data_IF_064160290771
#
_entry.id   IF_064160290771
#
_cell.length_a   1.000
_cell.length_b   1.000
_cell.length_c   1.000
_cell.angle_alpha   90.00
_cell.angle_beta   90.00
_cell.angle_gamma   90.00
#
_symmetry.space_group_name_H-M   'P 1'
#
loop_
_entity.id
_entity.type
_entity.pdbx_description
1 polymer ?
#
# COMPACT_ATOMS: atom_id res chain seq x y z
N UNK A 1 -13.11 13.60 8.24
CA UNK A 1 -12.37 13.99 9.33
C UNK A 1 -11.90 15.60 8.72
N UNK A 2 -12.16 16.93 9.31
CA UNK A 2 -12.12 18.21 8.68
C UNK A 2 -10.23 18.56 8.21
N UNK A 3 -9.91 18.74 7.13
CA UNK A 3 -8.70 19.02 6.51
C UNK A 3 -7.48 19.95 7.43
N UNK A 4 -8.43 20.95 8.26
CA UNK A 4 -7.93 21.77 9.40
C UNK A 4 -7.43 21.60 10.72
N UNK A 5 -8.31 20.03 10.90
CA UNK A 5 -8.42 19.23 12.24
C UNK A 5 -6.98 18.37 11.81
N UNK A 6 -6.62 17.75 10.67
CA UNK A 6 -6.03 16.87 10.35
C UNK A 6 -4.38 17.55 10.40
N UNK A 7 -4.61 18.82 9.82
CA UNK A 7 -3.18 19.81 9.95
C UNK A 7 -2.95 20.43 11.14
N UNK A 8 -3.79 20.57 12.20
CA UNK A 8 -3.60 20.67 13.58
C UNK A 8 -2.94 19.45 14.31
N UNK A 9 -3.63 18.36 13.89
CA UNK A 9 -2.65 17.35 14.72
C UNK A 9 -1.20 16.81 13.95
N UNK A 10 -0.94 17.03 13.10
CA UNK A 10 0.31 17.46 12.23
C UNK A 10 1.51 17.84 12.81
N UNK A 11 0.95 19.05 12.86
CA UNK A 11 1.72 20.22 14.07
C UNK A 11 2.43 19.57 15.17
N UNK A 12 1.21 18.71 15.79
CA UNK A 12 1.79 18.23 17.10
C UNK A 12 2.16 16.91 17.10
N UNK A 13 3.10 16.70 16.15
CA UNK A 13 3.07 15.20 15.79
C UNK A 13 4.94 15.57 15.65
N UNK A 14 5.70 14.45 16.15
CA UNK A 14 6.83 14.35 15.33
C UNK A 14 7.05 13.44 13.79
N UNK A 15 6.21 12.48 14.11
CA UNK A 15 6.25 11.13 12.89
C UNK A 15 4.83 10.85 12.20
N UNK A 16 4.78 10.87 11.43
CA UNK A 16 3.54 10.91 10.67
C UNK A 16 3.79 9.83 9.59
N UNK A 17 2.14 8.81 9.99
CA UNK A 17 2.42 7.38 8.98
C UNK A 17 1.07 7.87 8.12
N UNK A 18 1.29 7.78 6.95
CA UNK A 18 0.59 7.54 5.94
C UNK A 18 0.05 6.20 5.19
N UNK A 19 -1.45 5.16 5.77
CA UNK A 19 -1.38 4.52 4.39
C UNK A 19 -1.45 4.46 3.18
N UNK A 20 -0.61 3.91 2.17
CA UNK A 20 -0.65 4.22 1.06
C UNK A 20 -2.05 4.40 -0.04
N UNK A 21 -2.47 3.12 -0.05
CA UNK A 21 -3.88 2.49 -0.86
C UNK A 21 -4.87 3.49 -0.06
N UNK A 22 -6.55 3.60 -0.60
CA UNK A 22 -7.24 4.29 -0.25
C UNK A 22 -7.21 5.34 1.19
N UNK A 23 -5.86 5.79 1.05
CA UNK A 23 -5.80 6.99 1.78
C UNK A 23 -5.31 7.85 0.89
N UNK A 24 -3.91 8.17 0.32
CA UNK A 24 -2.87 8.65 -0.57
C UNK A 24 -3.42 8.38 -2.00
N UNK A 25 -3.63 7.66 -2.32
CA UNK A 25 -3.51 6.84 -3.51
C UNK A 25 -5.08 6.41 -3.70
N UNK A 26 -5.90 6.47 -4.62
CA UNK A 26 -6.65 5.55 -5.32
C UNK A 26 -6.82 5.15 -6.88
N UNK A 27 -7.18 3.77 -6.84
CA UNK A 27 -7.17 3.11 -8.19
C UNK A 27 -8.65 3.87 -8.89
N UNK A 28 -8.37 4.09 -10.05
CA UNK A 28 -9.16 4.28 -11.61
C UNK A 28 -10.32 2.67 -11.15
N UNK A 29 -9.71 1.82 -11.34
CA UNK A 29 -10.92 0.11 -10.85
C UNK A 29 -11.22 0.49 -9.86
N UNK A 30 -12.80 0.43 -9.84
CA UNK A 30 -13.01 -0.11 -8.82
C UNK A 30 -12.64 -1.00 -7.95
N UNK A 31 -12.34 -2.05 -8.10
CA UNK A 31 -11.55 -3.27 -7.58
C UNK A 31 -10.51 -3.53 -7.91
N UNK A 32 -9.03 -3.85 -7.65
CA UNK A 32 -8.32 -4.18 -8.16
C UNK A 32 -7.95 -5.52 -9.12
N UNK A 33 -9.11 -6.31 -8.88
CA UNK A 33 -9.34 -7.59 -9.66
C UNK A 33 -9.67 -7.09 -11.21
N UNK A 34 -10.35 -5.64 -11.69
CA UNK A 34 -11.09 -5.19 -12.47
C UNK A 34 -9.99 -4.72 -13.54
N UNK A 35 -8.49 -4.83 -12.97
CA UNK A 35 -7.09 -4.70 -13.89
C UNK A 35 -7.05 -5.84 -14.79
N UNK A 36 -7.34 -7.19 -13.60
CA UNK A 36 -6.91 -8.46 -14.90
C UNK A 36 -8.14 -8.96 -15.61
N UNK A 37 -9.30 -8.54 -15.41
CA UNK A 37 -10.39 -8.26 -16.39
C UNK A 37 -10.12 -7.73 -17.77
N UNK A 38 -9.29 -6.40 -17.64
CA UNK A 38 -9.19 -5.74 -18.58
C UNK A 38 -8.16 -5.76 -18.89
N UNK A 39 -6.76 -6.77 -18.58
CA UNK A 39 -5.84 -7.60 -19.08
C UNK A 39 -5.87 -8.55 -19.97
N UNK A 40 -6.88 -9.41 -19.88
CA UNK A 40 -7.51 -10.89 -20.47
C UNK A 40 -7.99 -10.34 -21.22
N UNK A 41 -9.11 -8.92 -21.59
CA UNK A 41 -9.77 -8.45 -22.87
C UNK A 41 -8.52 -7.92 -23.89
N UNK A 42 -7.99 -7.59 -23.23
CA UNK A 42 -6.81 -6.60 -23.96
C UNK A 42 -5.72 -7.38 -24.56
N UNK A 43 -5.52 -8.41 -23.82
CA UNK A 43 -4.29 -9.27 -24.15
C UNK A 43 -4.49 -10.71 -24.88
N UNK A 44 -6.33 -11.25 -25.34
CA UNK A 44 -6.69 -11.52 -26.09
C UNK A 44 -6.19 -12.93 -24.72
N UNK A 45 -6.14 -13.42 -23.68
CA UNK A 45 -5.80 -14.38 -22.93
C UNK A 45 -7.01 -14.69 -22.18
N UNK A 46 -7.10 -16.04 -22.58
CA UNK A 46 -9.20 -16.38 -22.09
C UNK A 46 -8.37 -17.17 -20.52
N UNK A 47 -9.26 -16.69 -19.37
CA UNK A 47 -9.06 -17.42 -18.19
C UNK A 47 -7.82 -16.68 -17.40
N UNK A 48 -7.08 -15.90 -17.86
CA UNK A 48 -6.11 -15.16 -17.20
C UNK A 48 -6.58 -14.36 -15.91
N UNK A 49 -7.27 -13.83 -15.80
CA UNK A 49 -7.98 -12.94 -14.41
C UNK A 49 -8.55 -13.97 -13.58
N UNK A 50 -9.03 -14.73 -13.76
CA UNK A 50 -9.32 -15.93 -12.87
C UNK A 50 -7.59 -16.80 -12.28
N UNK A 51 -7.48 -17.00 -13.15
CA UNK A 51 -5.93 -17.78 -12.67
C UNK A 51 -5.23 -16.65 -11.37
N UNK A 52 -5.20 -15.46 -12.65
CA UNK A 52 -4.36 -14.54 -11.61
C UNK A 52 -4.76 -14.60 -9.69
N UNK A 53 -6.16 -13.83 -9.93
CA UNK A 53 -6.97 -14.16 -8.69
C UNK A 53 -6.30 -15.45 -7.52
N UNK A 54 -6.72 -16.69 -8.38
CA UNK A 54 -6.67 -17.34 -7.35
C UNK A 54 -5.36 -17.68 -7.38
N UNK A 55 -3.86 -17.55 -7.82
CA UNK A 55 -2.67 -17.56 -7.88
C UNK A 55 -2.02 -16.67 -6.40
N UNK A 56 -2.67 -15.53 -6.33
CA UNK A 56 -2.64 -14.69 -5.60
C UNK A 56 -3.13 -15.38 -4.24
N UNK A 57 -4.62 -15.81 -3.96
CA UNK A 57 -5.02 -16.03 -2.90
C UNK A 57 -4.23 -17.29 -2.52
N UNK A 58 -3.86 -18.10 -3.29
CA UNK A 58 -2.96 -19.76 -3.19
C UNK A 58 -1.34 -18.83 -2.24
N UNK A 59 -0.81 -18.15 -2.73
CA UNK A 59 0.43 -17.85 -2.52
C UNK A 59 0.12 -16.13 -1.14
N UNK A 60 -1.06 -16.03 -0.75
CA UNK A 60 -1.33 -15.35 0.33
C UNK A 60 -2.25 -16.53 1.23
N UNK A 61 -2.74 -17.97 1.22
CA UNK A 61 -2.49 -18.70 2.24
C UNK A 61 -1.35 -18.90 2.79
N UNK A 62 -0.34 -19.50 1.85
CA UNK A 62 1.13 -20.00 1.56
C UNK A 62 1.37 -19.22 2.89
N UNK A 63 1.53 -17.98 2.46
CA UNK A 63 2.50 -16.86 3.74
C UNK A 63 1.69 -16.60 4.76
N UNK A 64 0.45 -16.47 5.07
CA UNK A 64 -0.11 -16.92 5.93
C UNK A 64 0.20 -17.96 7.23
N UNK A 65 0.10 -19.66 6.49
CA UNK A 65 0.50 -20.60 7.38
C UNK A 65 2.25 -20.79 7.57
N UNK A 66 2.95 -20.06 6.83
CA UNK A 66 4.40 -20.00 6.70
C UNK A 66 4.71 -19.01 8.33
N UNK A 67 3.63 -18.19 8.32
CA UNK A 67 4.45 -16.90 9.64
C UNK A 67 4.99 -15.94 8.85
N UNK A 68 5.22 -15.53 7.80
CA UNK A 68 6.77 -14.88 7.69
C UNK A 68 6.86 -13.49 6.46
N UNK A 69 6.30 -13.71 5.40
CA UNK A 69 6.57 -13.31 4.60
C UNK A 69 4.83 -12.53 3.87
N UNK A 70 5.43 -11.58 3.32
CA UNK A 70 4.59 -10.45 2.43
C UNK A 70 3.94 -11.33 0.72
N UNK A 71 3.14 -11.59 0.71
CA UNK A 71 2.90 -11.85 -1.07
C UNK A 71 3.79 -11.40 -1.96
N UNK A 72 4.24 -11.75 -2.49
CA UNK A 72 5.22 -10.93 -4.17
C UNK A 72 4.80 -11.26 -5.00
N UNK A 73 4.50 -10.32 -5.91
CA UNK A 73 4.30 -10.88 -7.23
C UNK A 73 5.05 -11.61 -8.01
N UNK A 74 6.15 -11.52 -7.53
CA UNK A 74 7.32 -13.10 -8.33
C UNK A 74 6.22 -14.20 -7.81
N UNK A 75 6.18 -14.55 -6.51
CA UNK A 75 5.55 -15.85 -5.93
C UNK A 75 4.62 -16.06 -6.81
N UNK A 76 3.74 -14.63 -6.90
CA UNK A 76 2.09 -14.94 -7.86
C UNK A 76 2.14 -15.11 -9.32
N UNK A 77 3.10 -14.88 -9.36
CA UNK A 77 2.99 -15.14 -10.75
C UNK A 77 3.96 -16.60 -11.05
N UNK A 78 4.87 -17.23 -10.10
CA UNK A 78 5.27 -18.58 -10.24
C UNK A 78 4.15 -19.61 -9.76
N UNK A 79 2.94 -19.08 -9.68
CA UNK A 79 1.45 -20.14 -9.55
C UNK A 79 0.61 -20.04 -10.89
N UNK A 80 1.24 -19.10 -11.98
CA UNK A 80 0.19 -18.87 -13.18
C UNK A 80 1.20 -19.89 -14.26
N UNK A 81 0.06 -20.43 -15.10
CA UNK A 81 0.87 -21.25 -16.47
C UNK A 81 1.65 -20.48 -16.80
N UNK A 82 2.59 -20.93 -17.33
CA UNK A 82 3.73 -20.37 -18.69
C UNK A 82 2.84 -19.43 -19.88
N UNK A 83 2.24 -19.59 -20.13
CA UNK A 83 1.53 -18.95 -21.04
C UNK A 83 0.93 -17.48 -20.52
N UNK A 84 0.83 -16.92 -19.36
CA UNK A 84 0.76 -15.67 -18.91
C UNK A 84 1.83 -15.36 -18.06
N UNK A 85 2.77 -15.67 -18.37
CA UNK A 85 4.41 -15.01 -17.41
C UNK A 85 4.74 -13.65 -18.17
N UNK A 86 4.41 -13.69 -19.72
CA UNK A 86 5.17 -12.52 -20.20
C UNK A 86 3.72 -11.49 -20.22
N UNK A 87 2.80 -11.62 -19.51
CA UNK A 87 1.47 -10.69 -18.83
C UNK A 87 2.32 -9.69 -17.49
N UNK A 88 3.22 -10.12 -16.93
CA UNK A 88 3.35 -9.38 -15.76
C UNK A 88 4.04 -8.33 -16.21
N UNK A 89 4.41 -8.11 -17.19
CA UNK A 89 5.35 -6.59 -17.46
C UNK A 89 4.37 -5.37 -17.50
N UNK A 90 3.11 -6.35 -18.36
CA UNK A 90 1.58 -5.33 -18.62
C UNK A 90 1.34 -4.80 -17.43
N UNK A 91 0.83 -6.07 -16.45
CA UNK A 91 0.43 -5.70 -14.82
C UNK A 91 0.49 -4.47 -14.41
N UNK A 92 2.32 -5.01 -14.40
CA UNK A 92 3.05 -3.57 -13.68
C UNK A 92 2.76 -2.45 -14.25
N UNK A 93 2.95 -2.08 -15.49
CA UNK A 93 2.53 -0.55 -16.00
C UNK A 93 1.36 -0.36 -16.25
N UNK A 94 0.48 -1.40 -16.38
CA UNK A 94 -0.94 -1.20 -16.05
C UNK A 94 -1.75 -0.64 -14.58
N UNK A 95 -0.88 -1.33 -13.77
CA UNK A 95 -0.64 -0.56 -12.05
C UNK A 95 -0.30 0.71 -12.03
N UNK A 96 0.84 0.90 -12.14
CA UNK A 96 1.23 2.39 -12.31
C UNK A 96 0.94 3.39 -13.15
N UNK A 97 -0.83 3.05 -13.82
CA UNK A 97 -1.22 3.71 -14.49
C UNK A 97 -2.54 4.01 -13.78
N UNK A 98 -2.93 3.54 -13.28
CA UNK A 98 -4.14 3.06 -12.63
C UNK A 98 -4.19 3.86 -11.17
N UNK A 99 -3.34 4.07 -10.40
CA UNK A 99 -2.90 4.51 -8.84
C UNK A 99 -2.91 6.19 -9.71
N UNK A 100 -4.04 7.11 -9.13
CA UNK A 100 -3.67 8.67 -8.97
C UNK A 100 -3.68 9.17 -7.09
N UNK A 101 -3.05 10.30 -6.95
CA UNK A 101 -3.67 10.81 -5.55
C UNK A 101 -4.42 11.93 -5.39
N UNK A 102 -5.19 11.32 -4.38
CA UNK A 102 -6.32 12.41 -3.80
C UNK A 102 -5.78 13.91 -3.18
N UNK A 103 -6.38 14.41 -3.50
CA UNK A 103 -6.14 15.92 -3.97
C UNK A 103 -5.79 16.83 -2.71
N UNK A 104 -7.16 16.54 -2.11
CA UNK A 104 -6.85 16.52 -0.45
C UNK A 104 -5.64 16.44 0.05
N UNK A 105 -5.57 14.47 -0.03
CA UNK A 105 -4.71 14.13 0.89
C UNK A 105 -3.18 14.04 0.38
N UNK A 106 -3.09 14.81 -0.82
CA UNK A 106 -1.65 15.18 -1.37
C UNK A 106 -1.28 16.73 -0.77
N UNK A 107 -2.39 17.51 -0.68
CA UNK A 107 -2.57 18.53 0.07
C UNK A 107 -2.23 18.71 1.65
N UNK A 108 -2.31 17.36 2.31
CA UNK A 108 -1.59 17.10 3.56
C UNK A 108 -1.00 16.44 3.47
N UNK A 109 -0.14 15.57 2.52
CA UNK A 109 0.81 15.03 2.64
C UNK A 109 2.10 16.21 2.17
N UNK A 110 1.75 16.99 1.89
CA UNK A 110 2.94 18.49 1.28
C UNK A 110 2.66 19.00 2.56
N UNK A 111 1.50 19.31 3.24
CA UNK A 111 1.84 20.11 4.59
C UNK A 111 2.54 19.75 5.70
N UNK A 112 2.76 18.44 5.57
CA UNK A 112 3.62 17.45 6.97
C UNK A 112 4.87 17.48 6.17
N UNK A 113 5.51 17.80 5.32
CA UNK A 113 6.60 17.85 4.10
C UNK A 113 7.15 19.46 4.87
N UNK A 114 6.18 20.43 4.18
CA UNK A 114 6.87 21.54 4.77
C UNK A 114 6.67 21.72 6.08
N UNK A 115 6.31 20.97 7.02
CA UNK A 115 6.18 21.28 8.51
C UNK A 115 7.02 20.67 9.40
N UNK A 116 8.28 19.77 8.19
CA UNK A 116 9.80 19.32 8.68
C UNK A 116 9.15 18.34 9.25
N UNK A 117 7.89 17.24 8.94
CA UNK A 117 7.69 16.23 9.84
C UNK A 117 8.58 15.24 9.33
N UNK A 118 8.88 13.64 10.07
CA UNK A 118 9.54 12.69 9.64
C UNK A 118 7.84 11.73 8.87
N UNK A 119 7.99 11.33 7.89
CA UNK A 119 6.77 10.68 7.30
C UNK A 119 7.42 9.10 7.18
N UNK A 120 6.20 8.14 7.57
CA UNK A 120 6.77 6.57 7.55
C UNK A 120 5.05 6.49 6.44
N UNK A 121 5.27 5.39 5.05
CA UNK A 121 3.98 4.73 4.50
C UNK A 121 4.10 3.22 4.93
N UNK A 122 2.89 3.25 4.93
CA UNK A 122 2.45 1.83 5.31
C UNK A 122 1.72 1.25 3.85
N UNK A 123 1.76 -0.23 3.50
CA UNK A 123 1.09 -0.45 2.52
C UNK A 123 1.16 -1.97 2.84
N UNK A 124 -0.22 -2.72 2.39
CA UNK A 124 -0.81 -3.65 1.77
C UNK A 124 -0.52 -4.29 0.84
N UNK A 125 0.65 -4.72 -0.18
CA UNK A 125 0.66 -5.40 -1.35
C UNK A 125 1.61 -6.25 -1.65
N UNK A 126 1.74 -6.86 -3.28
CA UNK A 126 2.58 -7.80 -3.40
C UNK A 126 3.44 -6.89 -4.43
N UNK A 127 3.35 -5.87 -5.05
CA UNK A 127 3.98 -5.01 -5.27
C UNK A 127 5.68 -4.86 -5.04
N UNK A 128 6.37 -4.97 -6.16
CA UNK A 128 7.62 -4.72 -5.76
C UNK A 128 7.78 -3.03 -5.31
N UNK A 129 8.85 -3.19 -4.42
CA UNK A 129 9.56 -1.28 -3.90
C UNK A 129 9.56 -0.47 -4.89
N UNK A 130 10.19 -0.76 -6.06
CA UNK A 130 10.49 0.05 -7.03
C UNK A 130 9.18 0.24 -7.78
N UNK A 131 8.59 -0.58 -7.75
CA UNK A 131 6.62 -0.08 -8.48
C UNK A 131 6.31 0.61 -7.35
N UNK A 132 6.50 0.38 -6.35
CA UNK A 132 5.46 1.48 -5.51
C UNK A 132 6.37 2.76 -5.26
N UNK A 133 7.52 3.25 -5.33
CA UNK A 133 8.54 4.20 -5.61
C UNK A 133 7.89 5.17 -6.56
N UNK A 134 8.33 3.98 -8.07
CA UNK A 134 7.58 4.79 -9.29
C UNK A 134 6.20 5.37 -9.20
N UNK A 135 5.32 4.90 -8.58
CA UNK A 135 3.59 5.28 -8.59
C UNK A 135 3.64 6.30 -7.24
N UNK A 136 4.42 6.53 -6.18
CA UNK A 136 4.64 7.41 -5.11
C UNK A 136 5.46 8.51 -5.93
N UNK A 137 6.16 8.58 -6.71
CA UNK A 137 6.87 9.20 -7.59
C UNK A 137 6.12 10.23 -8.47
N UNK A 138 5.29 9.50 -9.35
CA UNK A 138 4.54 9.76 -10.23
C UNK A 138 3.11 10.69 -9.36
N UNK A 139 2.33 10.51 -8.51
CA UNK A 139 2.00 10.80 -7.56
C UNK A 139 2.16 12.14 -6.49
N UNK A 140 3.20 12.60 -6.95
CA UNK A 140 4.51 13.66 -6.11
C UNK A 140 4.58 13.39 -4.59
N UNK A 141 4.83 12.21 -4.21
CA UNK A 141 4.56 11.91 -2.92
C UNK A 141 5.91 11.34 -2.83
N UNK A 142 6.88 12.11 -2.04
CA UNK A 142 8.34 11.94 -1.97
C UNK A 142 8.94 11.87 -0.63
N UNK A 143 10.33 12.58 -0.84
CA UNK A 143 10.56 12.39 0.83
C UNK A 143 9.80 12.08 1.78
N UNK A 144 9.35 10.62 2.35
CA UNK A 144 9.57 10.06 3.23
C UNK A 144 10.70 8.95 3.40
N UNK A 145 10.70 8.64 5.06
CA UNK A 145 11.50 7.92 5.38
C UNK A 145 12.07 6.68 5.10
N UNK A 146 10.45 5.69 4.92
CA UNK A 146 10.96 4.07 4.71
C UNK A 146 8.75 4.18 4.70
N UNK A 147 9.03 3.24 3.79
CA UNK A 147 8.04 2.39 3.01
C UNK A 147 7.64 0.61 4.38
N UNK A 148 6.68 0.61 4.87
CA UNK A 148 6.41 -0.60 5.59
C UNK A 148 5.51 -1.56 5.02
N UNK A 149 5.68 -2.55 4.40
CA UNK A 149 5.05 -3.44 4.08
C UNK A 149 4.06 -4.38 4.61
N UNK A 150 2.98 -4.81 4.83
CA UNK A 150 1.78 -5.50 5.98
C UNK A 150 1.20 -6.67 4.93
N UNK A 151 0.72 -7.41 6.04
CA UNK A 151 0.01 -8.33 5.22
C UNK A 151 -1.59 -8.08 6.08
N UNK A 152 -2.36 -7.51 5.11
CA UNK A 152 -3.98 -7.60 5.98
C UNK A 152 -4.35 -8.70 6.59
N UNK A 153 -4.19 -10.25 6.24
CA UNK A 153 -3.88 -11.18 6.78
C UNK A 153 -3.94 -11.79 8.50
N UNK A 154 -2.77 -10.97 8.69
CA UNK A 154 -1.87 -11.18 10.20
C UNK A 154 -2.29 -10.07 10.85
N UNK A 155 -3.67 -10.02 11.35
CA UNK A 155 -3.91 -8.60 12.87
C UNK A 155 -3.18 -8.78 13.90
N UNK A 156 -2.16 -10.07 14.29
CA UNK A 156 -0.97 -9.55 15.02
C UNK A 156 0.04 -8.59 14.50
N UNK A 157 0.40 -9.00 13.05
CA UNK A 157 1.31 -8.16 12.81
C UNK A 157 1.27 -6.49 12.74
N UNK A 158 0.02 -6.28 12.62
CA UNK A 158 -0.25 -4.30 12.78
C UNK A 158 0.64 -4.41 14.02
N UNK A 159 0.00 -4.67 15.25
CA UNK A 159 0.47 -4.12 16.62
C UNK A 159 1.82 -4.21 16.57
N UNK A 160 2.34 -5.32 15.61
CA UNK A 160 3.61 -5.92 15.64
C UNK A 160 4.79 -4.59 15.04
N UNK A 161 3.82 -4.07 13.85
CA UNK A 161 4.82 -3.22 13.01
C UNK A 161 4.29 -1.81 13.85
N UNK A 162 3.40 -1.13 14.33
CA UNK A 162 3.83 0.11 15.43
C UNK A 162 4.77 -0.49 16.07
N UNK A 163 4.93 -1.39 17.05
CA UNK A 163 6.13 -1.35 17.90
C UNK A 163 7.11 -1.47 17.06
N UNK A 164 7.71 -2.06 15.96
CA UNK A 164 9.01 -1.96 15.03
C UNK A 164 8.99 -0.47 14.85
N UNK A 165 7.88 0.55 14.15
CA UNK A 165 7.79 1.56 13.92
C UNK A 165 8.22 2.81 15.01
N UNK A 166 7.83 2.82 16.23
CA UNK A 166 7.85 3.13 17.13
C UNK A 166 9.39 3.04 18.22
N UNK A 167 10.45 1.97 17.83
CA UNK A 167 11.50 1.34 18.17
C UNK A 167 12.47 2.01 16.97
N UNK A 168 11.91 2.20 15.77
CA UNK A 168 12.46 2.18 14.67
C UNK A 168 13.35 4.05 14.80
N UNK A 169 12.16 4.85 14.31
CA UNK A 169 12.11 6.17 15.06
C UNK A 169 12.49 6.34 16.49
N UNK A 170 12.11 5.85 17.50
CA UNK A 170 12.83 6.07 18.91
C UNK A 170 11.85 7.19 19.39
N UNK A 171 10.59 7.18 19.29
CA UNK A 171 9.60 7.42 19.55
C UNK A 171 8.46 7.01 20.16
N UNK A 172 7.66 8.06 21.24
CA UNK A 172 6.87 7.40 21.76
C UNK A 172 5.47 7.47 21.15
N UNK A 173 4.45 6.82 21.66
CA UNK A 173 3.52 6.80 20.40
C UNK A 173 2.32 8.18 20.09
N UNK A 174 2.58 8.70 21.23
CA UNK A 174 1.96 9.96 21.65
C UNK A 174 2.25 10.76 20.43
N UNK A 175 3.75 10.55 19.92
CA UNK A 175 4.44 11.93 19.11
C UNK A 175 3.83 11.22 17.82
N UNK A 176 3.47 10.22 17.52
CA UNK A 176 3.14 9.54 16.20
C UNK A 176 1.71 9.47 15.58
N UNK A 177 1.17 10.03 14.39
CA UNK A 177 0.34 10.84 13.94
C UNK A 177 -0.19 9.70 13.07
N UNK A 178 -1.04 8.65 12.98
CA UNK A 178 -1.18 7.71 11.74
C UNK A 178 -2.80 8.55 11.18
N UNK A 179 -2.60 8.63 10.03
CA UNK A 179 -3.22 8.60 8.77
C UNK A 179 -3.87 7.84 7.86
N UNK A 180 -5.45 6.96 8.02
CA UNK A 180 -5.73 5.90 6.93
C UNK A 180 -7.14 6.36 6.84
N UNK A 181 -7.26 5.39 5.94
CA UNK A 181 -9.04 5.30 5.99
C UNK A 181 -9.41 4.29 6.85
N UNK A 182 -10.72 4.48 7.46
CA UNK A 182 -10.99 3.34 8.78
C UNK A 182 -11.16 2.40 8.46
N UNK A 183 -11.10 1.82 7.42
CA UNK A 183 -10.86 0.26 6.73
C UNK A 183 -10.72 -0.53 7.94
N UNK A 184 -9.11 -0.53 7.94
CA UNK A 184 -8.41 -0.98 9.57
C UNK A 184 -8.33 -0.72 10.64
N UNK A 185 -9.37 -1.80 11.11
CA UNK A 185 -9.22 -2.23 12.34
C UNK A 185 -8.15 -2.02 13.45
N UNK A 186 -6.78 -2.02 12.84
CA UNK A 186 -5.24 -2.36 14.11
C UNK A 186 -5.14 -0.92 14.29
N UNK A 187 -5.77 0.53 13.45
CA UNK A 187 -5.14 1.91 13.30
C UNK A 187 -5.11 2.54 14.67
N UNK A 188 -6.72 2.13 15.60
CA UNK A 188 -6.81 2.85 16.21
C UNK A 188 -5.85 2.98 17.32
N UNK A 189 -4.65 2.65 17.38
CA UNK A 189 -3.64 2.64 17.99
C UNK A 189 -2.78 3.51 17.99
N UNK A 190 -2.88 4.77 17.46
CA UNK A 190 -2.45 6.33 17.41
C UNK A 190 -3.19 7.26 17.70
N UNK A 191 -3.89 6.69 19.26
CA UNK A 191 -4.91 8.41 19.81
C UNK A 191 -3.70 8.18 20.98
#
# INVERSE_FOLDING_TARGET
>A
MNVNEIKSKIEKADLIVFNIFETLLFSYYGKQTDLFWHLEESKNLPGYARARINAEQIVKDQVARSGGQVASLENIYQELHASYQEVKNDEIELTKQTYVADPEMQDIYLFAQQSNKQIALVVDTYLPESVMEDILQKAGMTGYTRIYYVSSQNQSADAALYDKIIQEFGMSADQILCISDFSYAGLEICN
#
